data_IF_382268173488
#
_entry.id   IF_382268173488
#
_cell.length_a   1.000
_cell.length_b   1.000
_cell.length_c   1.000
_cell.angle_alpha   90.00
_cell.angle_beta   90.00
_cell.angle_gamma   90.00
#
_symmetry.space_group_name_H-M   'P 1'
#
loop_
_entity.id
_entity.type
_entity.pdbx_description
1 polymer ?
#
# COMPACT_ATOMS: atom_id res chain seq x y z
N UNK A 1 -9.19 -8.29 15.40
CA UNK A 1 -9.16 -7.11 13.99
C UNK A 1 -9.60 -8.43 13.02
N UNK A 2 -10.55 -7.88 11.92
CA UNK A 2 -10.95 -8.14 10.68
C UNK A 2 -10.24 -7.51 10.06
N UNK A 3 -9.24 -7.69 8.63
CA UNK A 3 -8.76 -7.05 7.99
C UNK A 3 -9.13 -7.28 6.68
N UNK A 4 -9.36 -6.57 5.58
CA UNK A 4 -9.07 -6.90 4.11
C UNK A 4 -8.30 -5.97 3.79
N UNK A 5 -7.56 -6.69 2.68
CA UNK A 5 -7.01 -6.72 1.71
C UNK A 5 -7.69 -6.49 0.47
N UNK A 6 -7.33 -5.54 -0.20
CA UNK A 6 -7.87 -6.03 -1.84
C UNK A 6 -6.75 -5.86 -2.74
N UNK A 7 -6.65 -7.35 -3.37
CA UNK A 7 -5.93 -7.40 -4.46
C UNK A 7 -6.84 -6.80 -5.32
N UNK A 8 -6.04 -6.34 -6.72
CA UNK A 8 -6.57 -6.09 -8.07
C UNK A 8 -5.52 -5.77 -8.90
N UNK A 9 -6.20 -5.72 -10.18
CA UNK A 9 -5.30 -5.40 -11.45
C UNK A 9 -5.82 -3.67 -11.93
N UNK A 10 -5.57 -3.03 -11.56
CA UNK A 10 -5.90 -1.37 -11.98
C UNK A 10 -5.07 -1.11 -13.14
N UNK A 11 -5.68 -0.52 -14.18
CA UNK A 11 -5.13 -0.03 -15.16
C UNK A 11 -4.87 1.32 -15.35
N UNK A 12 -3.44 2.07 -15.93
CA UNK A 12 -3.22 3.44 -15.43
C UNK A 12 -3.76 4.56 -16.71
N UNK A 13 -4.72 4.91 -15.99
CA UNK A 13 -5.10 6.31 -16.63
C UNK A 13 -6.77 5.43 -16.72
N UNK A 14 -6.98 4.45 -16.23
CA UNK A 14 -8.56 3.99 -16.86
C UNK A 14 -9.29 4.08 -14.82
N UNK A 15 -9.35 5.16 -14.60
CA UNK A 15 -10.14 5.54 -12.87
C UNK A 15 -11.37 5.20 -12.60
N UNK A 16 -12.03 5.24 -13.45
CA UNK A 16 -13.77 4.42 -13.32
C UNK A 16 -14.07 3.43 -13.62
N UNK A 17 -13.40 2.51 -13.85
CA UNK A 17 -13.02 1.38 -14.27
C UNK A 17 -12.42 0.81 -13.39
N UNK A 18 -11.03 1.57 -12.73
CA UNK A 18 -10.70 0.67 -11.48
C UNK A 18 -11.64 0.65 -10.63
N UNK A 19 -12.24 1.71 -10.20
CA UNK A 19 -12.95 2.11 -8.99
C UNK A 19 -14.18 0.93 -9.40
N UNK A 20 -15.02 0.83 -10.60
CA UNK A 20 -16.02 -0.23 -10.38
C UNK A 20 -15.12 -1.83 -10.30
N UNK A 21 -13.89 -1.96 -10.63
CA UNK A 21 -13.25 -3.38 -10.54
C UNK A 21 -13.16 -3.42 -8.64
N UNK A 22 -12.97 -2.45 -8.08
CA UNK A 22 -12.82 -2.85 -6.66
C UNK A 22 -14.21 -2.87 -6.11
N UNK A 23 -15.30 -2.25 -6.09
CA UNK A 23 -16.55 -2.21 -5.80
C UNK A 23 -16.99 -3.54 -6.65
N UNK A 24 -16.75 -4.28 -7.43
CA UNK A 24 -17.35 -5.54 -8.06
C UNK A 24 -16.84 -6.56 -6.83
N UNK A 25 -15.27 -6.20 -6.24
CA UNK A 25 -14.87 -7.18 -5.49
C UNK A 25 -14.85 -7.58 -4.30
N UNK A 26 -15.60 -5.86 -3.73
CA UNK A 26 -16.04 -5.45 -2.27
C UNK A 26 -17.45 -6.29 -1.95
N UNK A 27 -18.52 -5.95 -3.09
CA UNK A 27 -20.12 -6.51 -3.41
C UNK A 27 -20.13 -7.66 -3.37
N UNK A 28 -19.14 -8.77 -4.23
CA UNK A 28 -18.79 -9.95 -4.31
C UNK A 28 -18.13 -10.78 -3.33
N UNK A 29 -17.99 -10.40 -2.17
CA UNK A 29 -16.80 -10.63 -1.02
C UNK A 29 -17.51 -11.34 -0.06
N UNK A 30 -19.28 -10.75 0.06
CA UNK A 30 -19.96 -10.97 1.09
C UNK A 30 -20.09 -10.14 2.23
N UNK A 31 -18.82 -9.32 2.52
CA UNK A 31 -17.77 -8.85 3.57
C UNK A 31 -19.28 -7.91 4.27
N UNK A 32 -19.78 -7.70 5.51
CA UNK A 32 -20.52 -6.76 5.92
C UNK A 32 -19.94 -5.60 6.71
N UNK A 33 -18.86 -6.54 7.56
CA UNK A 33 -17.86 -5.41 8.24
C UNK A 33 -16.51 -5.85 8.69
N UNK A 34 -16.01 -4.91 8.33
CA UNK A 34 -14.51 -4.87 8.77
C UNK A 34 -13.89 -4.04 9.41
N UNK A 35 -12.72 -4.00 10.40
CA UNK A 35 -12.12 -3.19 11.39
C UNK A 35 -10.85 -2.38 10.33
N UNK A 36 -10.65 -2.96 9.49
CA UNK A 36 -9.82 -2.03 8.45
C UNK A 36 -9.64 -2.94 7.06
N UNK A 37 -9.59 -1.85 6.00
CA UNK A 37 -9.35 -2.47 4.67
C UNK A 37 -8.16 -1.46 4.02
N UNK A 38 -7.46 -1.91 3.14
CA UNK A 38 -6.33 -1.72 2.56
C UNK A 38 -6.21 -2.16 1.26
N UNK A 39 -6.03 -0.88 0.19
CA UNK A 39 -5.88 -1.01 -0.90
C UNK A 39 -4.39 -0.85 -1.31
N UNK A 40 -4.30 -1.20 -2.61
CA UNK A 40 -2.95 -1.29 -3.12
C UNK A 40 -2.48 0.15 -3.66
N UNK A 41 -0.60 0.82 -3.76
CA UNK A 41 -0.63 1.53 -3.97
C UNK A 41 -0.97 2.00 -5.38
N UNK A 42 -1.26 3.35 -5.62
CA UNK A 42 -1.91 4.37 -6.66
C UNK A 42 -3.26 3.09 -7.26
N UNK A 43 -4.32 3.17 -6.25
CA UNK A 43 -5.11 1.71 -6.36
C UNK A 43 -6.18 2.03 -7.50
N UNK A 44 -6.38 3.31 -8.02
CA UNK A 44 -7.13 4.11 -8.67
C UNK A 44 -6.74 4.74 -10.33
N UNK A 45 -5.24 5.09 -10.19
CA UNK A 45 -4.70 5.40 -11.23
C UNK A 45 -3.76 4.68 -12.07
N UNK A 46 -3.63 3.17 -11.54
CA UNK A 46 -2.39 2.56 -12.33
C UNK A 46 -1.29 3.45 -11.89
N UNK A 47 0.06 2.68 -12.07
CA UNK A 47 1.27 2.82 -11.53
C UNK A 47 2.34 3.53 -12.70
N UNK A 48 2.15 3.15 -13.62
CA UNK A 48 3.56 2.71 -14.90
C UNK A 48 3.62 4.21 -15.51
N UNK A 49 3.41 5.11 -14.76
CA UNK A 49 3.75 6.81 -15.25
C UNK A 49 4.87 7.33 -15.43
N UNK A 50 5.23 7.55 -16.84
CA UNK A 50 6.11 8.14 -17.30
C UNK A 50 6.71 9.35 -16.87
N UNK A 51 5.91 10.02 -16.38
CA UNK A 51 6.79 11.48 -16.75
C UNK A 51 5.33 12.33 -15.79
N UNK A 52 5.46 13.38 -15.38
CA UNK A 52 4.50 14.11 -14.81
C UNK A 52 3.27 14.72 -15.52
N UNK A 53 3.74 14.84 -17.01
CA UNK A 53 2.65 15.43 -17.51
C UNK A 53 1.92 13.89 -18.02
N UNK A 54 2.82 12.72 -18.31
CA UNK A 54 1.12 11.84 -17.94
C UNK A 54 0.51 11.32 -16.86
N UNK A 55 0.84 11.41 -15.13
CA UNK A 55 0.11 11.45 -14.39
C UNK A 55 -1.00 12.73 -14.22
N UNK A 56 -0.29 14.09 -14.73
CA UNK A 56 -1.12 15.27 -14.03
C UNK A 56 -2.51 14.87 -14.08
N UNK A 57 -3.18 14.49 -15.57
CA UNK A 57 -4.86 14.20 -15.14
C UNK A 57 -5.37 13.43 -14.31
N UNK A 58 -4.25 13.23 -13.40
CA UNK A 58 -4.94 12.02 -12.32
C UNK A 58 -4.71 12.17 -10.78
N UNK A 59 -3.72 13.41 -10.87
CA UNK A 59 -3.72 13.91 -9.49
C UNK A 59 -4.55 14.39 -8.59
N UNK A 60 -4.07 14.19 -7.24
CA UNK A 60 -5.46 14.02 -6.65
C UNK A 60 -5.47 15.06 -5.56
N UNK A 61 -6.23 15.95 -5.01
CA UNK A 61 -6.16 16.65 -3.64
C UNK A 61 -6.65 15.96 -2.79
N UNK A 62 -5.77 15.64 -1.46
CA UNK A 62 -6.03 15.35 -0.72
C UNK A 62 -7.29 14.86 -0.01
N UNK A 63 -8.08 15.96 0.39
CA UNK A 63 -9.54 15.51 0.89
C UNK A 63 -10.99 15.43 -0.38
N UNK A 64 -10.11 15.83 -1.69
CA UNK A 64 -11.51 16.16 -2.41
C UNK A 64 -11.12 15.08 -4.00
N UNK A 65 -9.88 14.99 -3.89
CA UNK A 65 -9.75 13.51 -4.89
C UNK A 65 -10.56 12.44 -4.66
N UNK A 66 -10.60 11.70 -5.90
CA UNK A 66 -11.68 10.53 -6.32
C UNK A 66 -11.23 9.35 -5.34
N UNK A 67 -10.32 9.23 -4.92
CA UNK A 67 -9.53 8.04 -4.33
C UNK A 67 -10.19 7.88 -2.64
N UNK A 68 -10.50 9.64 -1.92
CA UNK A 68 -10.71 10.14 -0.73
C UNK A 68 -12.18 10.42 -0.65
N UNK A 69 -13.05 10.42 -1.66
CA UNK A 69 -14.23 10.35 -1.80
C UNK A 69 -14.98 8.93 -1.79
N UNK A 70 -14.39 8.32 -2.87
CA UNK A 70 -14.05 6.90 -2.79
C UNK A 70 -14.27 5.86 -1.51
N UNK A 71 -13.07 6.01 -0.59
CA UNK A 71 -12.66 5.29 0.57
C UNK A 71 -13.52 6.11 1.77
N UNK A 72 -13.94 7.28 1.68
CA UNK A 72 -15.35 7.55 2.96
C UNK A 72 -16.38 6.84 2.49
N UNK A 73 -17.03 6.86 1.58
CA UNK A 73 -18.28 6.15 1.24
C UNK A 73 -17.79 4.45 1.47
N UNK A 74 -16.67 3.81 1.50
CA UNK A 74 -16.07 2.70 1.88
C UNK A 74 -16.19 2.29 2.82
N UNK A 75 -15.40 3.26 3.94
CA UNK A 75 -15.42 3.36 5.59
C UNK A 75 -16.74 3.52 5.96
N UNK A 76 -17.90 4.12 5.45
CA UNK A 76 -19.32 4.39 6.32
C UNK A 76 -19.72 3.22 5.87
N UNK A 77 -19.34 2.76 5.09
CA UNK A 77 -20.65 1.08 4.84
C UNK A 77 -20.20 0.44 5.20
N UNK A 78 -18.70 0.08 5.17
CA UNK A 78 -18.13 -1.29 6.20
C UNK A 78 -17.92 -1.29 7.62
N UNK A 79 -18.25 0.12 7.92
CA UNK A 79 -17.80 0.39 9.67
C UNK A 79 -16.67 0.00 9.83
N UNK A 80 -15.13 0.79 9.15
CA UNK A 80 -14.03 0.62 8.85
C UNK A 80 -13.47 1.62 8.84
N UNK A 81 -12.03 1.47 9.14
CA UNK A 81 -10.99 2.26 8.55
C UNK A 81 -10.43 1.90 7.32
N UNK A 82 -10.40 2.60 6.32
CA UNK A 82 -9.77 2.54 4.79
C UNK A 82 -8.70 3.00 4.81
N UNK A 83 -7.78 2.13 4.58
CA UNK A 83 -6.41 2.84 3.63
C UNK A 83 -5.88 2.86 2.41
N UNK A 84 -5.90 3.77 1.77
CA UNK A 84 -5.88 3.78 0.20
C UNK A 84 -4.69 4.81 -0.72
N UNK A 85 -4.00 4.01 -1.51
CA UNK A 85 -2.88 4.64 -2.36
C UNK A 85 -3.22 5.53 -3.65
N UNK A 86 -2.88 6.70 -3.87
CA UNK A 86 -3.49 8.08 -4.38
C UNK A 86 -1.98 8.36 -4.84
N UNK A 87 -2.19 9.26 -6.16
CA UNK A 87 -1.24 10.28 -6.55
C UNK A 87 -1.58 11.63 -5.85
N UNK A 88 -0.83 12.13 -5.16
CA UNK A 88 -1.29 13.49 -4.54
C UNK A 88 -1.00 15.07 -4.92
N UNK A 89 -1.51 15.95 -5.22
CA UNK A 89 -1.15 17.10 -5.56
C UNK A 89 -1.87 18.21 -4.23
N UNK A 90 -0.37 18.93 -3.73
CA UNK A 90 -0.62 19.66 -2.95
C UNK A 90 -0.38 21.58 -3.90
N UNK A 91 -1.42 22.10 -3.69
CA UNK A 91 -1.11 23.61 -3.88
C UNK A 91 -0.59 24.08 -2.45
N UNK A 92 0.82 24.54 -2.90
CA UNK A 92 1.93 25.72 -2.42
C UNK A 92 1.33 26.74 -1.87
N UNK A 93 0.02 27.56 -1.31
CA UNK A 93 -0.46 28.51 -0.94
C UNK A 93 0.40 29.66 -0.77
N UNK A 94 1.77 29.29 0.05
CA UNK A 94 2.18 30.82 0.83
C UNK A 94 2.96 30.86 0.26
N UNK A 95 3.41 30.35 -0.52
CA UNK A 95 4.90 30.99 -1.19
C UNK A 95 4.89 31.51 -2.83
N UNK A 96 5.47 32.38 -2.78
CA UNK A 96 5.81 33.15 -4.21
C UNK A 96 7.54 33.16 -4.79
N UNK A 97 7.30 32.29 -6.27
CA UNK A 97 6.74 31.78 -6.68
C UNK A 97 6.90 30.40 -6.29
N UNK A 98 6.09 29.39 -5.84
CA UNK A 98 5.66 27.99 -5.44
C UNK A 98 5.33 27.16 -6.52
N UNK A 99 5.76 26.03 -7.29
CA UNK A 99 5.28 24.78 -8.16
C UNK A 99 4.32 24.30 -6.90
N UNK A 100 3.38 23.56 -7.29
CA UNK A 100 2.94 22.78 -6.86
C UNK A 100 4.00 21.40 -6.62
N UNK A 101 3.21 20.80 -5.65
CA UNK A 101 4.15 19.47 -5.39
C UNK A 101 3.90 18.01 -5.60
N UNK A 102 4.17 17.06 -5.91
CA UNK A 102 3.20 15.71 -5.67
C UNK A 102 4.04 14.81 -5.62
N UNK A 103 3.15 13.88 -5.07
CA UNK A 103 3.36 12.77 -3.76
C UNK A 103 3.07 11.28 -4.37
N UNK A 104 3.85 10.26 -4.25
CA UNK A 104 3.11 8.99 -3.92
C UNK A 104 2.51 9.25 -2.76
N UNK A 105 1.28 8.86 -2.55
CA UNK A 105 0.73 8.86 -1.13
C UNK A 105 -0.49 7.49 -0.84
N UNK A 106 -0.93 7.64 0.79
CA UNK A 106 -1.68 6.85 1.47
C UNK A 106 -2.36 7.23 2.14
N UNK A 107 -3.80 7.81 1.61
CA UNK A 107 -4.83 8.35 2.44
C UNK A 107 -5.37 7.33 3.46
N UNK A 108 -5.45 7.94 5.07
CA UNK A 108 -6.32 7.51 5.88
C UNK A 108 -7.31 7.61 6.22
N UNK A 109 -8.73 6.84 6.09
CA UNK A 109 -9.64 7.66 6.04
C UNK A 109 -10.56 6.37 7.64
N UNK A 110 -11.52 7.07 8.27
CA UNK A 110 -11.81 6.38 9.17
C UNK A 110 -12.96 5.77 9.39
N UNK A 111 -13.89 5.05 9.98
CA UNK A 111 -15.39 5.02 9.94
C UNK A 111 -16.25 5.96 10.16
N UNK A 112 -16.02 7.10 10.74
CA UNK A 112 -17.04 8.63 10.41
C UNK A 112 -17.03 8.59 9.38
N UNK A 113 -16.30 8.43 8.13
CA UNK A 113 -15.64 8.79 7.00
C UNK A 113 -14.64 10.25 6.76
N UNK A 114 -14.33 10.15 7.71
CA UNK A 114 -13.02 11.43 7.99
C UNK A 114 -11.91 10.85 8.29
N UNK A 115 -10.51 11.68 6.88
CA UNK A 115 -9.19 11.27 6.51
C UNK A 115 -8.84 12.18 8.29
N UNK A 116 -8.46 11.29 8.96
CA UNK A 116 -7.40 10.99 9.84
C UNK A 116 -6.15 11.48 9.76
N UNK A 117 -5.18 10.64 8.48
CA UNK A 117 -3.76 10.40 8.54
C UNK A 117 -3.51 10.88 6.55
N UNK A 118 -2.58 10.80 6.21
CA UNK A 118 -2.06 10.79 4.79
C UNK A 118 -0.28 10.39 5.09
N UNK A 119 -0.12 9.54 4.52
CA UNK A 119 1.44 9.20 4.44
C UNK A 119 2.16 9.40 3.14
N UNK A 120 3.59 9.96 2.52
CA UNK A 120 3.85 10.12 1.40
C UNK A 120 5.17 9.40 1.37
N UNK A 121 5.48 8.32 0.24
CA UNK A 121 5.85 7.46 0.17
C UNK A 121 7.48 7.87 0.13
N UNK A 122 8.60 7.85 1.16
CA UNK A 122 9.57 8.11 1.63
C UNK A 122 11.14 7.62 0.72
N UNK A 123 10.79 6.51 0.19
CA UNK A 123 11.53 6.01 -0.56
C UNK A 123 10.96 5.57 -2.38
N UNK A 124 11.45 6.59 -3.01
CA UNK A 124 10.97 6.74 -4.54
C UNK A 124 11.69 5.10 -5.27
N UNK A 125 10.43 4.51 -6.01
CA UNK A 125 11.72 3.89 -7.29
C UNK A 125 11.24 4.34 -8.55
N UNK A 126 11.99 4.08 -9.43
CA UNK A 126 12.61 4.48 -10.44
C UNK A 126 11.59 5.30 -11.36
N UNK A 127 9.89 4.71 -11.35
CA UNK A 127 8.81 4.64 -12.16
C UNK A 127 8.23 6.23 -11.33
N UNK A 128 8.37 6.25 -9.64
CA UNK A 128 8.04 7.80 -9.77
C UNK A 128 8.83 8.97 -9.20
N UNK A 129 10.31 9.04 -9.83
CA UNK A 129 11.14 9.60 -9.66
C UNK A 129 10.65 10.69 -10.74
N UNK A 130 10.27 10.60 -11.94
CA UNK A 130 9.97 11.56 -12.50
C UNK A 130 8.77 12.53 -12.64
N UNK A 131 8.06 12.03 -11.85
CA UNK A 131 6.71 12.98 -11.30
C UNK A 131 6.21 12.94 -9.48
N UNK A 132 7.10 12.55 -8.80
CA UNK A 132 7.32 12.79 -7.67
C UNK A 132 8.26 13.04 -6.51
N UNK A 133 8.03 13.72 -5.57
CA UNK A 133 9.00 14.11 -4.48
C UNK A 133 9.13 12.92 -3.66
N UNK A 134 10.34 13.14 -2.39
CA UNK A 134 10.22 12.09 -1.27
C UNK A 134 9.06 12.74 -0.57
N UNK A 135 8.74 11.62 0.39
CA UNK A 135 8.35 12.27 1.97
C UNK A 135 9.35 12.57 2.86
N UNK A 136 8.86 13.07 3.83
CA UNK A 136 9.97 13.63 5.09
C UNK A 136 10.34 12.37 5.87
N UNK A 137 9.18 11.53 5.93
CA UNK A 137 9.44 10.54 7.02
C UNK A 137 8.65 9.69 7.03
N UNK A 138 8.88 8.60 7.18
CA UNK A 138 8.15 6.88 7.89
C UNK A 138 6.86 7.69 8.41
N UNK A 139 5.77 6.78 8.34
CA UNK A 139 4.37 7.22 8.68
C UNK A 139 4.25 6.65 10.40
N UNK A 140 4.74 7.56 11.84
CA UNK A 140 4.03 7.17 12.95
C UNK A 140 3.00 7.65 13.44
N UNK A 141 1.83 6.95 13.78
CA UNK A 141 0.33 7.45 14.58
C UNK A 141 -0.13 6.48 15.13
N UNK A 142 -1.51 6.74 15.89
CA UNK A 142 -1.98 6.29 16.46
C UNK A 142 -3.42 6.57 15.76
N UNK A 143 -4.06 5.22 15.34
CA UNK A 143 -5.05 5.35 14.82
C UNK A 143 -6.01 4.68 15.31
N UNK A 144 -7.49 5.60 15.79
CA UNK A 144 -8.30 5.42 16.58
C UNK A 144 -8.95 3.65 16.42
N UNK A 145 -8.98 2.98 17.52
CA UNK A 145 -9.50 1.36 17.09
C UNK A 145 -8.29 0.26 16.54
N UNK A 146 -7.71 0.97 15.85
CA UNK A 146 -6.24 -0.01 15.50
C UNK A 146 -5.01 0.00 16.18
N UNK A 147 -4.81 1.50 17.26
CA UNK A 147 -3.69 1.31 17.83
C UNK A 147 -2.21 2.22 17.15
N UNK A 148 -1.46 1.66 17.63
CA UNK A 148 0.04 2.46 17.02
C UNK A 148 0.45 2.12 15.84
N UNK A 149 0.16 2.85 14.43
CA UNK A 149 0.25 2.26 13.07
C UNK A 149 1.53 2.64 12.72
N UNK A 150 2.54 1.92 11.80
CA UNK A 150 3.31 2.66 10.86
C UNK A 150 2.72 2.00 9.41
N UNK A 151 2.75 3.20 8.80
CA UNK A 151 2.69 2.68 7.00
C UNK A 151 3.60 2.86 6.46
N UNK A 152 3.93 1.80 5.03
CA UNK A 152 4.97 1.74 4.04
C UNK A 152 4.31 1.93 2.69
N UNK A 153 5.32 2.76 1.73
CA UNK A 153 5.02 2.45 0.35
C UNK A 153 5.53 1.22 -0.29
N UNK A 154 5.33 0.37 -1.19
CA UNK A 154 6.23 -0.99 -1.62
C UNK A 154 7.96 -0.47 -1.29
N UNK A 155 8.56 0.38 -2.02
CA UNK A 155 9.85 0.86 -1.49
C UNK A 155 10.61 1.02 -0.50
N UNK A 156 9.94 1.33 0.06
CA UNK A 156 9.81 1.85 1.61
C UNK A 156 10.95 0.62 2.31
N UNK A 157 10.10 -0.65 2.38
CA UNK A 157 11.00 -1.72 2.47
C UNK A 157 12.38 -1.88 1.94
N UNK A 158 12.93 -1.17 1.15
CA UNK A 158 14.51 -1.50 0.44
C UNK A 158 15.34 -0.49 1.15
N UNK A 159 15.99 -0.92 0.72
CA UNK A 159 17.58 0.06 0.94
C UNK A 159 17.52 1.41 0.33
N UNK A 160 17.42 2.49 0.86
CA UNK A 160 17.50 3.54 0.02
C UNK A 160 18.06 3.72 -1.24
N UNK A 161 17.29 3.96 -2.51
CA UNK A 161 17.68 3.59 -3.92
C UNK A 161 18.46 2.58 -3.97
N UNK A 162 18.12 1.53 -3.33
CA UNK A 162 18.97 0.24 -3.68
C UNK A 162 20.90 0.56 -3.25
N UNK A 163 20.99 1.44 -2.44
CA UNK A 163 22.56 1.90 -2.25
C UNK A 163 22.77 1.51 -0.66
N UNK A 164 21.71 2.01 0.01
CA UNK A 164 22.01 1.95 1.90
C UNK A 164 22.38 0.34 1.70
N UNK A 165 23.38 -0.23 2.70
CA UNK A 165 23.75 -1.00 2.86
C UNK A 165 22.35 -1.91 3.41
N UNK A 166 22.42 -3.59 3.18
CA UNK A 166 21.01 -4.33 3.07
C UNK A 166 20.86 -4.21 4.62
N UNK A 167 21.58 -4.26 5.62
CA UNK A 167 21.51 -4.52 6.70
C UNK A 167 20.45 -3.55 7.55
N UNK A 168 20.44 -2.13 7.07
CA UNK A 168 19.72 -1.14 7.72
C UNK A 168 18.62 -1.11 7.62
N UNK A 169 17.63 -1.74 7.14
CA UNK A 169 16.33 -1.93 7.27
C UNK A 169 15.46 -0.81 8.09
N UNK A 170 15.97 0.19 7.05
CA UNK A 170 15.28 1.85 7.64
C UNK A 170 13.97 1.44 8.09
N UNK A 171 12.75 1.19 7.18
CA UNK A 171 11.85 0.90 7.07
C UNK A 171 11.39 -0.08 8.72
N UNK A 172 12.03 -1.44 8.56
CA UNK A 172 11.91 -2.04 10.07
C UNK A 172 12.15 -1.63 11.26
N UNK A 173 13.31 -1.29 11.40
CA UNK A 173 13.67 -0.17 12.71
C UNK A 173 12.63 0.76 13.23
N UNK A 174 12.58 1.76 11.97
CA UNK A 174 11.24 2.57 12.06
C UNK A 174 9.95 1.71 12.83
N UNK A 175 9.22 0.90 12.50
CA UNK A 175 8.46 -0.16 13.23
C UNK A 175 8.57 0.27 14.43
N UNK A 176 9.79 -0.41 14.96
CA UNK A 176 10.00 -0.53 16.63
C UNK A 176 10.23 0.85 17.26
N UNK A 177 11.06 1.68 16.60
CA UNK A 177 11.22 3.09 17.07
C UNK A 177 9.81 3.71 17.51
N UNK A 178 8.57 3.89 15.99
CA UNK A 178 7.35 3.91 16.70
C UNK A 178 6.36 3.04 17.50
N UNK A 179 6.96 2.07 18.03
CA UNK A 179 5.91 1.06 18.97
C UNK A 179 4.88 0.65 18.36
N UNK A 180 4.68 0.48 16.70
CA UNK A 180 3.72 0.39 15.72
C UNK A 180 3.45 -1.55 16.44
N UNK A 181 1.99 -1.56 17.10
CA UNK A 181 1.37 -2.75 16.87
C UNK A 181 0.83 -2.92 15.37
N UNK A 182 0.68 -2.10 14.25
CA UNK A 182 -0.01 -2.58 13.17
C UNK A 182 1.18 -2.01 12.26
N UNK A 183 1.07 -2.66 11.26
CA UNK A 183 2.36 -2.34 10.09
C UNK A 183 1.56 -2.58 8.50
N UNK A 184 1.59 -1.22 8.16
CA UNK A 184 0.55 -1.73 6.76
C UNK A 184 1.54 -1.00 5.54
N UNK A 185 1.63 -2.13 4.79
CA UNK A 185 2.44 -2.10 3.41
C UNK A 185 0.89 -1.73 2.24
N UNK A 186 1.09 -0.75 1.58
CA UNK A 186 0.54 -0.39 0.27
C UNK A 186 1.49 -0.65 -0.85
N UNK A 187 1.29 -1.81 -1.81
CA UNK A 187 2.26 -1.81 -3.02
C UNK A 187 2.05 -1.68 -4.24
N UNK A 188 3.18 -1.36 -5.33
CA UNK A 188 2.67 -1.69 -6.90
C UNK A 188 4.31 -2.53 -6.58
N UNK A 189 4.42 -3.21 -6.26
CA UNK A 189 5.72 -4.57 -6.50
C UNK A 189 5.60 -5.50 -7.83
N UNK A 190 6.98 -4.99 -8.12
CA UNK A 190 6.64 -6.32 -9.98
C UNK A 190 7.96 -7.53 -9.41
N UNK A 191 7.79 -7.96 -10.39
CA UNK A 191 8.79 -9.22 -11.03
C UNK A 191 9.33 -9.23 -11.80
N UNK A 192 10.52 -9.90 -11.92
CA UNK A 192 11.59 -9.92 -13.05
C UNK A 192 10.83 -10.79 -13.71
N UNK A 193 10.27 -12.20 -13.27
CA UNK A 193 10.08 -13.13 -14.27
C UNK A 193 9.22 -12.56 -15.38
N UNK A 194 9.61 -13.58 -16.75
CA UNK A 194 8.58 -13.54 -18.06
C UNK A 194 6.95 -13.96 -17.57
N UNK A 195 6.36 -12.61 -18.26
CA UNK A 195 4.57 -12.83 -18.03
C UNK A 195 4.41 -14.42 -18.67
N UNK A 196 4.56 -14.67 -19.44
CA UNK A 196 4.72 -16.37 -20.07
C UNK A 196 4.36 -17.74 -18.99
N UNK A 197 5.54 -17.24 -18.09
CA UNK A 197 5.57 -18.47 -17.26
C UNK A 197 4.87 -17.70 -16.13
N UNK A 198 5.45 -16.78 -15.31
CA UNK A 198 4.38 -15.97 -14.32
C UNK A 198 3.00 -16.01 -14.01
N UNK A 199 2.34 -16.36 -15.39
CA UNK A 199 0.81 -16.13 -15.17
C UNK A 199 0.25 -17.14 -15.39
N UNK A 200 0.83 -18.11 -15.40
CA UNK A 200 0.50 -19.79 -15.50
C UNK A 200 -0.32 -20.27 -14.47
N UNK A 201 0.29 -19.85 -13.20
CA UNK A 201 -0.20 -20.51 -12.05
C UNK A 201 -1.11 -19.22 -10.93
N UNK A 202 -1.92 -18.71 -11.54
CA UNK A 202 -2.54 -17.18 -10.93
C UNK A 202 -3.00 -17.42 -9.44
N UNK A 203 -3.45 -18.72 -9.03
CA UNK A 203 -3.97 -18.89 -8.05
C UNK A 203 -2.72 -19.00 -6.56
N UNK A 204 -1.49 -19.53 -7.32
CA UNK A 204 -0.20 -19.73 -6.18
C UNK A 204 0.66 -18.33 -6.25
N UNK A 205 0.39 -17.97 -4.63
CA UNK A 205 1.78 -17.16 -4.48
C UNK A 205 2.67 -16.98 -4.64
N UNK A 206 3.09 -16.11 -4.60
CA UNK A 206 4.90 -15.71 -4.93
C UNK A 206 5.50 -15.90 -3.57
N UNK A 207 6.10 -17.30 -3.08
CA UNK A 207 6.68 -17.24 -1.61
C UNK A 207 8.07 -16.57 -2.09
N UNK A 208 8.75 -16.66 -2.91
CA UNK A 208 10.05 -15.90 -2.98
C UNK A 208 9.85 -14.34 -2.72
N UNK A 209 9.27 -13.73 -3.13
CA UNK A 209 8.42 -12.28 -3.10
C UNK A 209 8.49 -12.14 -1.73
N UNK A 210 7.48 -12.75 -1.14
CA UNK A 210 6.96 -13.07 0.19
C UNK A 210 7.97 -12.92 0.73
N UNK A 211 8.55 -14.18 0.68
CA UNK A 211 9.75 -14.36 2.55
C UNK A 211 10.74 -13.03 2.07
N UNK A 212 11.18 -12.16 0.78
CA UNK A 212 11.92 -11.22 0.67
C UNK A 212 10.99 -10.13 1.75
N UNK A 213 9.96 -9.73 1.79
CA UNK A 213 9.55 -9.19 2.27
C UNK A 213 9.83 -9.02 3.61
N UNK A 214 9.42 -10.36 4.31
CA UNK A 214 9.59 -11.21 5.65
C UNK A 214 10.72 -10.92 5.87
N UNK A 215 11.93 -10.93 5.08
CA UNK A 215 13.12 -10.72 5.48
C UNK A 215 13.36 -9.02 5.57
N UNK A 216 12.85 -8.49 5.42
CA UNK A 216 13.12 -6.88 5.10
C UNK A 216 12.56 -6.35 6.85
N UNK A 217 12.09 -7.52 7.23
CA UNK A 217 11.05 -7.16 8.62
C UNK A 217 12.31 -7.62 10.12
N UNK A 218 13.33 -8.86 9.35
CA UNK A 218 14.57 -8.59 10.40
C UNK A 218 14.54 -8.63 12.30
N UNK A 219 14.79 -7.29 12.33
CA UNK A 219 14.66 -6.40 13.01
C UNK A 219 13.49 -6.43 14.08
N UNK A 220 12.33 -6.69 13.72
CA UNK A 220 11.47 -7.02 14.01
C UNK A 220 11.37 -7.97 14.93
N UNK A 221 11.33 -8.93 14.07
CA UNK A 221 11.82 -10.66 14.16
C UNK A 221 12.22 -10.67 15.26
N UNK A 222 13.96 -10.40 15.21
CA UNK A 222 15.25 -10.41 16.19
C UNK A 222 15.06 -9.58 17.53
N UNK A 223 13.80 -8.80 17.60
CA UNK A 223 13.70 -8.29 19.14
C UNK A 223 12.63 -9.15 19.78
N UNK A 224 12.29 -10.18 19.42
CA UNK A 224 11.76 -11.14 20.13
C UNK A 224 10.75 -11.15 21.02
N UNK A 225 9.74 -9.60 21.11
CA UNK A 225 9.00 -9.23 21.37
C UNK A 225 7.86 -10.39 21.90
N UNK A 226 6.85 -10.49 23.24
CA UNK A 226 5.96 -10.94 23.53
C UNK A 226 4.80 -10.58 22.87
N UNK A 227 4.95 -8.99 22.23
CA UNK A 227 3.90 -8.23 21.96
C UNK A 227 3.77 -8.80 20.50
N UNK A 228 2.52 -9.07 19.92
CA UNK A 228 2.54 -9.38 18.51
C UNK A 228 2.31 -8.18 17.19
N UNK A 229 2.97 -7.99 16.54
CA UNK A 229 2.78 -7.03 15.46
C UNK A 229 2.19 -7.61 14.19
N UNK A 230 0.83 -6.93 13.72
CA UNK A 230 0.56 -7.25 12.70
C UNK A 230 0.98 -6.66 11.32
N UNK A 231 1.30 -7.04 10.38
CA UNK A 231 2.16 -6.61 8.98
C UNK A 231 1.23 -6.87 7.69
N UNK A 232 0.42 -6.22 7.22
CA UNK A 232 -0.51 -6.26 6.16
C UNK A 232 0.37 -5.54 4.73
N UNK A 233 0.65 -6.61 4.20
CA UNK A 233 0.94 -6.06 2.85
C UNK A 233 -0.28 -6.19 1.77
N UNK A 234 -0.62 -5.46 1.22
CA UNK A 234 -1.76 -4.83 0.13
C UNK A 234 -0.84 -4.63 -1.57
N UNK A 235 -0.75 -5.88 -2.02
CA UNK A 235 -0.24 -5.59 -3.18
C UNK A 235 -1.01 -5.62 -4.47
N UNK A 236 -1.30 -4.92 -5.41
CA UNK A 236 -1.96 -4.83 -6.88
C UNK A 236 -1.31 -6.15 -7.60
N UNK A 237 -1.87 -7.07 -8.20
CA UNK A 237 -1.74 -7.87 -9.69
C UNK A 237 -2.03 -7.36 -11.34
N UNK A 238 -1.74 -8.00 -11.78
CA UNK A 238 -1.89 -8.28 -13.15
C UNK A 238 -0.74 -6.96 -13.92
N UNK A 239 -0.66 -6.33 -15.01
CA UNK A 239 0.44 -5.81 -15.68
C UNK A 239 0.15 -4.29 -16.21
N UNK A 240 1.20 -4.02 -16.12
CA UNK A 240 0.99 -2.65 -17.12
C UNK A 240 2.03 -2.41 -18.17
N UNK A 241 2.10 -2.42 -19.62
CA UNK A 241 2.99 -2.05 -20.71
C UNK A 241 3.51 -3.39 -20.51
N UNK A 242 4.68 -3.71 -19.89
CA UNK A 242 6.17 -4.79 -19.73
C UNK A 242 6.20 -4.89 -18.27
N UNK A 243 5.48 -3.97 -17.21
CA UNK A 243 5.47 -4.18 -16.06
C UNK A 243 4.52 -5.41 -15.66
N UNK A 244 4.82 -6.01 -14.64
CA UNK A 244 4.26 -7.12 -14.21
C UNK A 244 3.98 -7.47 -12.58
N UNK A 245 2.87 -6.84 -11.83
CA UNK A 245 2.95 -7.18 -10.36
C UNK A 245 2.69 -8.30 -9.65
N UNK A 246 3.38 -8.63 -8.50
CA UNK A 246 2.97 -9.92 -8.18
C UNK A 246 2.07 -10.47 -7.16
N UNK A 247 1.39 -9.41 -6.89
CA UNK A 247 -0.40 -9.93 -6.20
C UNK A 247 -0.01 -10.22 -4.86
N UNK A 248 0.35 -11.45 -4.63
CA UNK A 248 1.02 -12.23 -3.54
C UNK A 248 0.22 -11.53 -2.13
N UNK A 249 -0.81 -10.72 -2.11
CA UNK A 249 -0.99 -9.58 -1.06
C UNK A 249 -1.13 -10.68 0.42
N UNK A 250 -0.88 -10.06 1.72
CA UNK A 250 -0.67 -11.36 2.57
C UNK A 250 -1.04 -11.04 4.03
N UNK A 251 -1.17 -11.04 4.67
CA UNK A 251 -1.09 -10.97 6.88
C UNK A 251 -0.27 -11.91 7.22
N UNK A 252 0.52 -11.47 8.07
CA UNK A 252 1.51 -11.86 8.76
C UNK A 252 1.42 -11.14 10.30
N UNK A 253 1.58 -12.27 11.42
CA UNK A 253 1.67 -11.73 12.57
C UNK A 253 3.47 -12.07 12.67
N UNK A 254 4.21 -11.30 14.03
CA UNK A 254 5.15 -11.38 14.26
C UNK A 254 5.63 -11.41 15.42
N UNK A 255 5.63 -12.48 16.44
CA UNK A 255 5.45 -12.66 17.64
C UNK A 255 6.69 -13.23 18.32
N UNK A 256 7.66 -13.26 19.28
CA UNK A 256 8.38 -13.56 20.20
C UNK A 256 9.39 -14.61 19.02
N UNK A 257 9.79 -13.80 17.69
CA UNK A 257 10.70 -14.48 17.19
C UNK A 257 10.04 -15.30 15.61
N UNK A 258 8.90 -15.78 15.92
CA UNK A 258 8.16 -16.50 14.91
C UNK A 258 7.35 -15.35 13.76
N UNK A 259 7.59 -15.92 12.71
CA UNK A 259 6.28 -15.19 11.65
C UNK A 259 4.90 -16.21 11.53
N UNK A 260 3.84 -15.68 11.14
CA UNK A 260 2.88 -16.70 11.41
C UNK A 260 1.67 -15.86 10.14
N UNK A 261 1.52 -16.74 9.01
CA UNK A 261 1.25 -16.38 7.89
C UNK A 261 -0.62 -16.32 8.35
N UNK A 262 -1.41 -15.37 8.25
CA UNK A 262 -2.62 -15.91 8.66
C UNK A 262 -3.88 -15.57 7.24
N UNK A 263 -3.03 -15.06 6.08
CA UNK A 263 -4.05 -15.49 4.91
C UNK A 263 -3.09 -14.71 3.20
N UNK A 264 -3.19 -15.56 2.39
CA UNK A 264 -2.30 -14.45 0.86
C UNK A 264 -3.30 -15.26 -0.18
N UNK A 265 -3.58 -14.41 -0.85
CA UNK A 265 -3.37 -14.49 -1.83
C UNK A 265 -3.05 -14.77 -2.97
N UNK A 266 -3.10 -15.33 -4.18
CA UNK A 266 -2.42 -16.13 -4.99
C UNK A 266 -1.86 -14.86 -6.29
N UNK A 267 -0.43 -15.13 -7.23
CA UNK A 267 0.02 -13.79 -7.64
C UNK A 267 -1.01 -13.26 -8.29
N UNK A 268 -1.82 -13.66 -9.05
CA UNK A 268 -2.85 -12.98 -10.31
C UNK A 268 -4.38 -13.04 -9.47
N UNK A 269 -5.02 -13.75 -8.44
CA UNK A 269 -6.13 -13.38 -8.11
C UNK A 269 -6.53 -12.18 -8.01
N UNK A 270 -8.00 -11.57 -8.09
CA UNK A 270 -8.16 -10.82 -7.79
C UNK A 270 -9.49 -10.91 -6.55
N UNK A 271 -9.18 -10.86 -5.57
CA UNK A 271 -10.00 -11.20 -4.09
C UNK A 271 -9.34 -9.79 -3.14
N UNK A 272 -10.54 -9.97 -2.20
CA UNK A 272 -10.28 -9.42 -1.02
C UNK A 272 -10.33 -10.47 -0.23
N UNK A 273 -9.10 -10.54 0.68
CA UNK A 273 -8.56 -11.05 1.68
C UNK A 273 -9.04 -10.51 2.94
N UNK A 274 -9.35 -11.86 3.64
CA UNK A 274 -10.22 -11.09 4.86
C UNK A 274 -9.71 -12.34 5.95
#
# INVERSE_FOLDING_TARGET
MKIGCLQFAPRVGDVDNNINRADAILDGSGVDELDLLVLPELAFSGYNFRSLQHISPFLEHQSTGITSLWARNVALRLDCVVIAGYPEKVDLADQWPADPEYYNSAIVVNEDGETIANYRKTHLYYTDEPWALEGRKFFEGHIPGLGPTAIGICMDLNPYKFQTPWDRFEFSRHVLDSNAVLVVVSMAWLTQEPAATFTQSPQEPDMATLMYWVTRFEPVIREESDDEIIVVFANRTGTEDEAIYVGTSAVIGIQAGEVRLYGILGRGEKDLLV
#
